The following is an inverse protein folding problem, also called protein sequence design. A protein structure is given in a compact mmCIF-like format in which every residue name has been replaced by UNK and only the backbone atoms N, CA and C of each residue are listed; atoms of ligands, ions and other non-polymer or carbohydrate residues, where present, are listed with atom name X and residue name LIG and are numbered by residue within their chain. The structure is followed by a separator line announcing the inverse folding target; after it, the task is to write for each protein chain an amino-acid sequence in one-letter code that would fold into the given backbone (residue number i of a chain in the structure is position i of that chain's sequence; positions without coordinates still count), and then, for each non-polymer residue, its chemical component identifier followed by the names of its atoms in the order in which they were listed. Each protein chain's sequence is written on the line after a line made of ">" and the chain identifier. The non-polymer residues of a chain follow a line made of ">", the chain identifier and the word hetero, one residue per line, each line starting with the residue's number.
data_IF_572904724379
#
_entry.id   IF_572904724379
#
_cell.length_a   1.000
_cell.length_b   1.000
_cell.length_c   1.000
_cell.angle_alpha   90.00
_cell.angle_beta   90.00
_cell.angle_gamma   90.00
#
_symmetry.space_group_name_H-M   'P 1'
#
loop_
_entity.id
_entity.type
_entity.pdbx_description
1 polymer ?
#
# COMPACT_ATOMS: atom_id res chain seq x y z
N UNK A 1 5.88 -7.32 -13.09
CA UNK A 1 7.79 -7.94 -12.95
C UNK A 1 8.48 -7.26 -13.43
N UNK A 2 9.32 -7.03 -13.41
CA UNK A 2 10.59 -6.67 -14.41
C UNK A 2 12.03 -6.41 -14.03
N UNK A 3 13.02 -6.62 -14.88
CA UNK A 3 14.06 -6.02 -13.81
C UNK A 3 14.50 -4.53 -13.66
N UNK A 4 15.20 -4.20 -12.70
CA UNK A 4 15.89 -2.71 -12.14
C UNK A 4 16.21 -1.92 -13.38
N UNK A 5 15.22 -0.48 -13.41
CA UNK A 5 15.16 0.05 -14.52
C UNK A 5 14.28 -0.09 -15.88
N UNK A 6 13.45 -0.95 -15.80
CA UNK A 6 12.18 -1.15 -17.01
C UNK A 6 11.06 -0.63 -16.36
N UNK A 7 11.26 0.47 -16.08
CA UNK A 7 9.82 1.10 -15.70
C UNK A 7 8.53 0.76 -14.44
N UNK A 8 8.85 0.10 -14.13
CA UNK A 8 7.82 -0.84 -13.09
C UNK A 8 7.26 0.86 -12.04
N UNK A 9 8.50 1.37 -11.44
CA UNK A 9 8.33 2.30 -10.35
C UNK A 9 7.28 3.54 -11.06
N UNK A 10 7.80 3.93 -12.55
CA UNK A 10 6.98 5.01 -12.63
C UNK A 10 5.73 4.59 -13.04
N UNK A 11 5.53 2.94 -13.61
CA UNK A 11 3.90 2.50 -13.69
C UNK A 11 3.34 2.51 -12.36
N UNK A 12 3.72 2.41 -11.29
CA UNK A 12 3.31 2.41 -10.22
C UNK A 12 2.74 4.05 -9.54
N UNK A 13 3.60 4.70 -9.75
CA UNK A 13 3.38 6.22 -9.74
C UNK A 13 2.15 6.31 -10.24
N UNK A 14 2.63 6.49 -11.76
CA UNK A 14 1.24 6.77 -11.99
C UNK A 14 0.07 6.37 -11.68
N UNK A 15 -0.15 4.95 -11.88
CA UNK A 15 -1.62 4.32 -11.51
C UNK A 15 -1.41 4.88 -10.02
N UNK A 16 -0.33 5.30 -8.83
CA UNK A 16 -0.78 6.06 -8.09
C UNK A 16 -1.18 7.52 -7.67
N UNK A 17 -1.22 7.79 -8.86
CA UNK A 17 -1.48 9.22 -8.95
C UNK A 17 -0.56 10.33 -8.17
N UNK A 18 0.42 9.60 -8.47
CA UNK A 18 1.98 10.31 -7.98
C UNK A 18 2.57 11.10 -8.67
N UNK A 19 2.68 10.78 -10.32
CA UNK A 19 3.16 11.14 -11.17
C UNK A 19 1.89 11.26 -13.00
N UNK A 20 2.32 12.33 -13.30
CA UNK A 20 1.38 12.54 -15.02
C UNK A 20 1.95 11.46 -15.82
N UNK A 21 1.27 11.26 -16.88
CA UNK A 21 1.57 10.35 -18.31
C UNK A 21 0.96 11.37 -19.10
N UNK A 22 1.77 11.16 -20.20
CA UNK A 22 1.67 11.80 -21.45
C UNK A 22 0.51 11.38 -22.17
N UNK A 23 0.43 10.45 -22.88
CA UNK A 23 -0.24 9.81 -23.48
C UNK A 23 -1.54 8.32 -22.89
N UNK A 24 -2.42 8.68 -23.86
CA UNK A 24 -3.19 7.42 -23.46
C UNK A 24 -4.58 7.61 -22.31
N UNK A 25 -5.46 6.99 -21.51
CA UNK A 25 -6.21 7.54 -20.78
C UNK A 25 -6.29 6.21 -19.67
N UNK A 26 -6.24 7.00 -18.11
CA UNK A 26 -6.25 6.36 -17.01
C UNK A 26 -7.66 6.75 -16.37
N UNK A 27 -8.39 5.20 -16.09
CA UNK A 27 -9.78 5.84 -14.94
C UNK A 27 -9.76 4.63 -13.81
N UNK A 28 -9.68 5.00 -12.87
CA UNK A 28 -10.04 4.37 -11.37
C UNK A 28 -11.15 4.90 -11.08
N UNK A 29 -12.14 4.10 -10.54
CA UNK A 29 -13.43 3.78 -9.82
C UNK A 29 -14.41 4.77 -10.80
N UNK A 30 -14.09 4.83 -12.39
CA UNK A 30 -14.93 5.82 -12.90
C UNK A 30 -14.51 7.03 -12.67
N UNK A 31 -13.33 7.50 -12.16
CA UNK A 31 -12.89 9.38 -12.06
C UNK A 31 -11.60 8.88 -13.61
N UNK A 32 -11.89 9.70 -14.47
CA UNK A 32 -10.65 10.02 -15.20
C UNK A 32 -9.78 10.67 -14.72
N UNK A 33 -8.03 9.86 -14.66
CA UNK A 33 -7.18 10.76 -14.07
C UNK A 33 -6.26 11.37 -15.04
N UNK A 34 -6.53 12.74 -15.24
CA UNK A 34 -5.38 13.30 -16.24
C UNK A 34 -5.75 14.80 -15.81
N UNK A 35 -4.84 15.75 -15.45
CA UNK A 35 -4.60 16.85 -15.62
C UNK A 35 -5.04 17.47 -14.22
N UNK A 36 -5.15 16.21 -12.91
CA UNK A 36 -5.65 16.77 -11.85
C UNK A 36 -4.40 18.23 -10.94
N UNK A 37 -5.14 19.18 -10.07
CA UNK A 37 -4.13 19.66 -9.70
C UNK A 37 -4.08 18.82 -8.37
N UNK A 38 -2.80 19.27 -7.52
CA UNK A 38 -2.33 18.40 -6.78
C UNK A 38 -3.25 18.21 -5.30
N UNK A 39 -4.19 19.05 -5.22
CA UNK A 39 -5.50 18.93 -4.47
C UNK A 39 -6.48 18.16 -4.66
N UNK A 40 -6.78 17.94 -5.71
CA UNK A 40 -7.82 16.86 -6.24
C UNK A 40 -7.02 15.34 -6.81
N UNK A 41 -5.62 15.44 -6.71
CA UNK A 41 -4.70 13.96 -7.26
C UNK A 41 -5.09 14.04 -5.14
N UNK A 42 -4.46 14.46 -4.61
CA UNK A 42 -4.15 14.11 -2.98
C UNK A 42 -5.39 13.81 -2.00
N UNK A 43 -6.29 13.91 -2.71
CA UNK A 43 -8.02 13.47 -2.33
C UNK A 43 -8.52 11.86 -3.16
N UNK A 44 -7.65 11.91 -4.05
CA UNK A 44 -8.26 10.59 -5.09
C UNK A 44 -7.49 9.62 -4.33
N UNK A 45 -6.28 10.01 -4.02
CA UNK A 45 -5.18 9.39 -3.55
C UNK A 45 -5.72 9.21 -2.07
N UNK A 46 -5.85 9.96 -1.37
CA UNK A 46 -6.28 9.25 0.21
C UNK A 46 -7.81 8.34 0.04
N UNK A 47 -8.24 8.98 -0.80
CA UNK A 47 -10.12 7.86 -1.32
C UNK A 47 -9.50 6.58 -1.56
N UNK A 48 -9.51 6.30 -2.45
CA UNK A 48 -8.97 5.07 -3.52
C UNK A 48 -7.96 4.13 -3.18
N UNK A 49 -6.77 5.10 -3.17
CA UNK A 49 -5.39 4.23 -2.74
C UNK A 49 -4.83 4.28 -1.81
N UNK A 50 -4.51 2.69 -1.42
CA UNK A 50 -3.43 2.11 -0.28
C UNK A 50 -2.27 2.11 -1.41
N UNK A 51 -0.76 2.71 -0.14
CA UNK A 51 0.50 2.44 -0.63
C UNK A 51 1.30 1.42 0.36
N UNK A 52 1.71 0.27 -0.03
CA UNK A 52 3.06 0.14 0.89
C UNK A 52 4.32 -0.39 0.12
N UNK A 53 4.89 0.30 1.07
CA UNK A 53 6.66 0.60 0.26
C UNK A 53 7.62 -0.89 0.96
N UNK A 54 8.51 -0.93 0.11
CA UNK A 54 9.86 -1.93 0.90
C UNK A 54 10.18 -1.29 1.89
N UNK A 55 10.51 0.26 2.17
CA UNK A 55 11.09 0.79 3.67
C UNK A 55 10.14 1.30 4.75
N UNK A 56 8.51 0.67 4.40
CA UNK A 56 7.35 0.83 5.27
C UNK A 56 6.92 1.94 5.40
N UNK A 57 7.72 2.85 5.71
CA UNK A 57 7.24 4.37 5.54
C UNK A 57 6.55 5.42 6.68
N UNK A 58 6.78 4.73 8.01
CA UNK A 58 6.34 4.82 8.63
C UNK A 58 6.83 6.14 9.56
N UNK A 59 5.78 6.84 10.24
CA UNK A 59 6.58 8.05 10.95
C UNK A 59 7.14 7.61 12.16
N UNK A 60 8.38 7.83 12.26
CA UNK A 60 9.50 7.14 13.56
C UNK A 60 8.92 7.85 14.77
N UNK A 61 8.17 8.92 14.83
CA UNK A 61 7.97 9.83 15.77
C UNK A 61 6.50 9.71 16.37
N UNK A 62 5.76 8.44 15.46
CA UNK A 62 4.40 8.03 15.83
C UNK A 62 4.49 6.59 16.04
N UNK A 63 3.87 6.17 17.14
CA UNK A 63 2.87 5.02 17.19
C UNK A 63 2.36 4.22 16.03
N UNK A 64 2.91 3.07 16.49
CA UNK A 64 1.46 2.06 15.29
C UNK A 64 0.34 2.86 15.47
N UNK A 65 -0.45 2.57 16.45
CA UNK A 65 -1.84 3.35 15.57
C UNK A 65 -2.15 4.94 15.53
N UNK A 66 -0.78 5.49 15.72
CA UNK A 66 -0.94 6.72 14.89
C UNK A 66 -0.57 6.61 13.71
N UNK A 67 0.30 6.20 13.32
CA UNK A 67 0.83 5.93 12.00
C UNK A 67 -0.71 5.05 11.27
N UNK A 68 -0.91 4.19 11.39
CA UNK A 68 -2.42 3.65 11.17
C UNK A 68 -3.42 5.08 10.55
N UNK A 69 -3.30 5.74 11.86
CA UNK A 69 -4.82 6.25 12.14
C UNK A 69 -4.89 7.87 10.98
N UNK A 70 -3.48 8.11 10.66
CA UNK A 70 -3.43 8.92 9.26
C UNK A 70 -3.65 9.06 8.47
N UNK A 71 -4.24 8.35 7.28
CA UNK A 71 -5.19 8.70 6.34
C UNK A 71 -6.72 9.11 6.69
N UNK A 72 -7.21 8.35 7.74
CA UNK A 72 -8.31 8.72 8.31
C UNK A 72 -7.82 10.47 9.32
N UNK A 73 -6.93 10.75 9.46
CA UNK A 73 -6.82 12.40 9.64
C UNK A 73 -7.36 13.28 8.41
N UNK A 74 -6.21 13.15 7.67
CA UNK A 74 -6.71 13.38 6.22
C UNK A 74 -7.47 13.70 5.26
N UNK A 75 -8.80 12.42 6.25
CA UNK A 75 -10.00 12.37 5.52
C UNK A 75 -10.96 13.42 6.53
N UNK A 76 -10.41 14.01 7.49
CA UNK A 76 -11.32 15.21 8.26
C UNK A 76 -12.14 13.89 9.03
N UNK A 77 -11.77 12.62 9.73
CA UNK A 77 -12.46 11.64 10.43
C UNK A 77 -11.93 11.98 11.74
N UNK A 78 -13.25 12.28 12.57
CA UNK A 78 -13.35 12.41 14.20
C UNK A 78 -11.78 11.79 15.19
N UNK A 79 -10.82 12.22 16.15
CA UNK A 79 -10.31 11.69 16.81
C UNK A 79 -10.59 10.29 17.14
N UNK A 80 -11.50 10.07 17.75
CA UNK A 80 -12.21 9.12 18.36
C UNK A 80 -12.34 8.25 17.34
N UNK A 81 -13.32 7.96 16.05
CA UNK A 81 -13.45 7.40 15.47
C UNK A 81 -12.26 6.76 14.18
N UNK A 82 -11.36 7.87 14.34
CA UNK A 82 -10.09 7.10 13.34
C UNK A 82 -8.71 6.18 14.57
N UNK A 83 -8.71 6.83 15.75
CA UNK A 83 -8.31 5.95 16.26
C UNK A 83 -8.43 4.29 16.69
N UNK A 84 -9.93 4.66 17.01
CA UNK A 84 -11.61 3.09 16.79
C UNK A 84 -10.93 1.96 15.86
N UNK A 85 -11.27 2.72 14.52
CA UNK A 85 -10.79 2.17 13.07
C UNK A 85 -9.39 1.63 12.77
N UNK A 86 -8.47 2.58 13.32
CA UNK A 86 -6.48 1.71 13.40
C UNK A 86 -6.67 1.24 14.55
N UNK A 87 -7.03 1.45 15.64
CA UNK A 87 -7.34 -0.13 16.37
C UNK A 87 -7.82 -1.71 15.71
N UNK A 88 -8.98 -1.56 15.11
CA UNK A 88 -9.43 -2.63 14.34
C UNK A 88 -8.88 -2.95 13.35
N UNK A 89 -7.90 -2.66 12.54
CA UNK A 89 -6.64 -3.02 11.48
C UNK A 89 -5.90 -3.44 12.19
N UNK A 90 -5.30 -3.00 13.32
CA UNK A 90 -3.96 -3.35 13.87
C UNK A 90 -4.51 -5.11 14.34
N UNK A 91 -5.37 -5.14 15.43
CA UNK A 91 -6.08 -6.34 15.78
C UNK A 91 -6.29 -7.23 14.79
N UNK A 92 -6.45 -6.98 13.50
CA UNK A 92 -6.49 -8.07 11.91
C UNK A 92 -5.65 -7.97 11.74
N UNK A 93 -4.71 -7.64 12.00
CA UNK A 93 -2.87 -8.06 11.68
C UNK A 93 -2.47 -8.58 12.26
N UNK A 94 -3.36 -8.86 14.08
CA UNK A 94 -2.58 -9.27 14.72
C UNK A 94 -1.62 -8.58 15.51
N UNK A 95 -1.58 -7.05 15.72
CA UNK A 95 -0.76 -6.10 16.63
C UNK A 95 -1.48 -5.49 17.60
N UNK A 96 -2.68 -5.70 17.82
CA UNK A 96 -3.53 -5.21 19.40
C UNK A 96 -2.07 -4.41 20.41
N UNK A 97 -1.61 -5.59 20.62
CA UNK A 97 -0.60 -5.37 21.93
C UNK A 97 0.75 -4.13 21.20
N UNK A 98 1.04 -4.11 20.44
CA UNK A 98 1.66 -3.43 19.53
C UNK A 98 1.51 -1.77 18.89
N UNK A 99 0.09 -1.61 19.47
CA UNK A 99 -0.69 -0.07 19.09
C UNK A 99 0.00 0.96 19.48
N UNK A 100 0.85 0.58 20.85
CA UNK A 100 1.47 2.25 21.56
C UNK A 100 2.60 2.24 21.16
N UNK A 101 3.61 1.23 20.54
CA UNK A 101 5.06 0.84 20.12
C UNK A 101 4.92 2.00 18.92
N UNK A 102 6.67 2.32 18.89
CA UNK A 102 6.94 3.36 17.79
C UNK A 102 8.04 1.75 17.38
N UNK A 103 7.93 3.28 15.62
CA UNK A 103 8.41 1.58 14.67
C UNK A 103 9.92 1.16 14.78
N UNK A 104 10.92 1.88 15.98
CA UNK A 104 12.22 1.13 16.05
C UNK A 104 12.07 -0.05 16.84
N UNK A 105 10.78 -0.05 17.95
CA UNK A 105 10.66 -1.31 19.03
C UNK A 105 10.08 -2.55 18.26
N UNK A 106 9.79 -2.18 16.62
CA UNK A 106 8.69 -3.43 16.10
C UNK A 106 9.91 -4.02 15.20
N UNK A 107 9.70 -5.24 14.99
CA UNK A 107 10.55 -6.20 14.08
C UNK A 107 9.61 -5.51 12.49
N UNK A 108 10.84 -5.94 11.10
CA UNK A 108 10.66 -5.75 10.13
C UNK A 108 9.13 -6.07 9.58
N UNK A 109 9.08 -7.47 9.95
CA UNK A 109 7.34 -7.80 9.93
C UNK A 109 6.57 -7.30 10.42
N UNK A 110 6.73 -6.88 11.47
CA UNK A 110 5.60 -5.79 12.24
C UNK A 110 5.44 -4.94 11.80
N UNK A 111 6.44 -4.09 10.90
CA UNK A 111 6.49 -2.52 10.63
C UNK A 111 5.26 -2.46 9.41
N UNK A 112 5.94 -3.78 8.82
CA UNK A 112 5.06 -3.85 7.36
C UNK A 112 3.97 -4.29 7.90
N UNK A 113 3.10 -5.07 8.47
CA UNK A 113 1.61 -5.34 9.12
C UNK A 113 1.22 -3.48 9.42
N UNK A 114 1.44 -3.07 9.95
CA UNK A 114 1.40 -1.30 10.26
C UNK A 114 1.49 -0.80 8.83
N UNK A 115 2.12 -0.73 8.17
CA UNK A 115 1.98 -0.25 6.83
C UNK A 115 1.11 -0.95 5.80
N UNK A 116 0.58 -2.20 6.15
CA UNK A 116 -0.65 -2.86 5.33
C UNK A 116 -1.77 -2.21 6.11
N UNK A 117 -2.15 -2.60 7.36
CA UNK A 117 -2.97 -1.62 7.99
C UNK A 117 -3.31 -0.04 8.24
N UNK A 118 -2.38 0.48 7.96
CA UNK A 118 -2.36 2.41 7.26
C UNK A 118 -2.75 2.40 6.40
N UNK A 119 -2.63 1.19 5.09
CA UNK A 119 -2.59 1.20 4.01
C UNK A 119 -4.29 0.82 3.29
N UNK A 120 -4.86 0.03 4.61
CA UNK A 120 -6.20 -0.13 4.23
C UNK A 120 -6.96 0.35 4.86
N UNK A 121 -7.04 1.11 6.10
CA UNK A 121 -8.14 1.57 6.85
C UNK A 121 -8.81 2.35 6.44
N UNK A 122 -8.23 3.29 5.26
CA UNK A 122 -9.26 3.95 4.57
C UNK A 122 -10.36 3.65 3.73
N UNK A 123 -10.31 1.97 3.54
CA UNK A 123 -10.82 1.43 2.50
C UNK A 123 -10.82 1.81 1.10
N UNK A 124 -9.17 1.37 0.64
CA UNK A 124 -8.97 1.59 -0.84
C UNK A 124 -9.57 0.77 -1.68
N UNK A 125 -10.28 1.24 -2.60
CA UNK A 125 -9.98 0.26 -4.12
C UNK A 125 -9.21 -0.60 -4.69
N UNK A 126 -7.54 0.03 -4.34
CA UNK A 126 -6.57 -0.27 -4.82
C UNK A 126 -5.77 -0.11 -4.20
N UNK A 127 -4.64 -1.52 -4.02
CA UNK A 127 -3.49 -1.07 -2.36
C UNK A 127 -2.43 -1.65 -3.99
N UNK A 128 -1.34 -0.48 -3.55
CA UNK A 128 -0.21 -0.52 -4.56
C UNK A 128 1.03 -0.94 -3.84
N UNK A 129 1.74 -2.12 -4.27
CA UNK A 129 2.95 -2.36 -3.22
C UNK A 129 3.95 -2.60 -4.15
N UNK A 130 5.05 -1.54 -3.81
CA UNK A 130 6.51 -1.71 -4.42
C UNK A 130 7.47 -2.41 -3.60
N UNK A 131 7.32 -3.42 -4.08
CA UNK A 131 8.69 -4.37 -3.36
C UNK A 131 8.40 -5.09 -1.81
N UNK A 132 7.19 -5.37 -1.84
CA UNK A 132 6.78 -5.07 -0.25
C UNK A 132 7.23 -6.53 0.99
N UNK A 133 7.98 -7.07 -0.08
CA UNK A 133 8.77 -8.58 0.74
C UNK A 133 10.38 -8.10 0.40
N UNK A 134 10.78 -7.27 -0.15
CA UNK A 134 12.50 -7.11 -0.17
C UNK A 134 12.80 -6.58 1.51
N UNK A 135 12.37 -6.70 2.15
CA UNK A 135 12.95 -6.02 3.68
C UNK A 135 12.80 -7.53 4.48
N UNK A 136 12.48 -8.43 3.87
CA UNK A 136 11.95 -9.50 4.75
C UNK A 136 12.44 -10.86 4.82
N UNK A 137 12.64 -11.79 6.09
CA UNK A 137 13.09 -13.31 5.96
C UNK A 137 11.64 -13.24 5.29
N UNK A 138 12.30 -14.92 4.22
CA UNK A 138 11.31 -15.85 3.39
C UNK A 138 10.24 -16.25 4.35
N UNK A 139 10.44 -16.55 5.61
CA UNK A 139 9.14 -17.06 6.04
C UNK A 139 8.06 -15.78 6.28
N UNK A 140 8.55 -14.22 6.39
CA UNK A 140 7.47 -13.57 6.27
C UNK A 140 7.17 -12.90 5.64
N UNK A 141 7.83 -12.97 4.39
CA UNK A 141 7.34 -12.58 3.22
C UNK A 141 6.12 -13.47 2.48
N UNK A 142 6.36 -14.97 2.83
CA UNK A 142 5.11 -15.84 2.33
C UNK A 142 3.96 -15.45 3.64
N UNK A 143 3.97 -14.97 4.86
CA UNK A 143 3.61 -14.46 5.99
C UNK A 143 2.33 -13.17 5.10
N UNK A 144 3.20 -12.05 4.58
CA UNK A 144 2.58 -11.47 3.99
C UNK A 144 1.73 -11.30 2.71
N UNK A 145 2.51 -12.16 1.94
CA UNK A 145 1.88 -12.79 0.36
C UNK A 145 0.26 -13.62 0.62
N UNK A 146 -0.17 -14.19 2.32
CA UNK A 146 -0.97 -14.70 2.39
C UNK A 146 -2.47 -13.19 2.63
N UNK A 147 -1.88 -12.10 3.76
CA UNK A 147 -1.78 -10.67 3.81
C UNK A 147 -3.05 -10.35 2.72
N UNK A 148 -2.03 -10.01 1.73
CA UNK A 148 -2.44 -9.58 0.36
C UNK A 148 -3.31 -10.24 -0.50
N UNK A 149 -3.29 -11.87 -0.29
CA UNK A 149 -4.52 -12.71 -0.82
C UNK A 149 -5.69 -12.82 -0.32
N UNK A 150 -5.37 -12.68 0.58
CA UNK A 150 -6.85 -12.27 2.00
C UNK A 150 -7.71 -10.90 1.26
N UNK A 151 -6.80 -9.79 1.49
CA UNK A 151 -7.39 -8.31 1.27
C UNK A 151 -7.85 -8.57 -0.36
N UNK A 152 -7.18 -9.46 -1.32
CA UNK A 152 -7.95 -9.34 -2.41
C UNK A 152 -9.14 -10.36 -2.61
N UNK A 153 -9.38 -11.32 -1.69
CA UNK A 153 -10.95 -11.79 -1.90
C UNK A 153 -11.46 -11.11 -1.25
N UNK A 154 -11.09 -10.31 -0.44
CA UNK A 154 -12.56 -9.07 0.12
C UNK A 154 -12.65 -7.99 -0.86
N UNK A 155 -12.16 -7.67 -2.12
CA UNK A 155 -12.23 -7.42 -3.30
C UNK A 155 -11.20 -5.73 -3.37
N UNK A 156 -10.71 -6.40 -2.72
CA UNK A 156 -9.73 -4.59 -2.97
C UNK A 156 -8.89 -5.41 -3.73
N UNK A 157 -8.40 -4.63 -5.06
CA UNK A 157 -7.64 -4.47 -6.24
C UNK A 157 -6.01 -4.47 -5.17
N UNK A 158 -5.21 -5.24 -5.82
CA UNK A 158 -3.64 -5.86 -5.30
C UNK A 158 -2.77 -5.41 -6.53
N UNK A 159 -1.84 -4.50 -6.71
CA UNK A 159 -0.89 -4.98 -7.90
C UNK A 159 0.46 -4.38 -6.53
N UNK A 160 1.03 -5.69 -7.10
CA UNK A 160 2.37 -5.52 -6.28
C UNK A 160 3.57 -5.58 -7.44
N UNK A 161 4.50 -4.51 -7.68
CA UNK A 161 5.87 -4.54 -8.21
C UNK A 161 6.64 -5.33 -7.55
N UNK A 162 7.57 -6.22 -8.60
CA UNK A 162 8.47 -6.92 -7.45
C UNK A 162 9.86 -7.62 -8.74
N UNK A 163 10.54 -8.19 -8.37
CA UNK A 163 11.38 -8.60 -9.31
C UNK A 163 11.60 -10.36 -8.70
N UNK A 164 10.80 -10.66 -7.80
CA UNK A 164 10.80 -11.87 -7.11
C UNK A 164 9.97 -13.11 -7.73
N UNK A 165 10.86 -13.58 -8.45
CA UNK A 165 9.51 -15.06 -9.13
C UNK A 165 8.95 -15.66 -8.06
N UNK A 166 9.18 -15.56 -7.19
CA UNK A 166 8.53 -17.07 -6.05
C UNK A 166 7.11 -15.73 -5.69
N UNK A 167 7.50 -14.55 -5.61
CA UNK A 167 6.12 -13.56 -5.08
C UNK A 167 5.15 -13.28 -6.58
N UNK A 168 5.72 -13.28 -7.96
CA UNK A 168 5.07 -13.20 -8.44
C UNK A 168 3.74 -14.73 -8.93
N UNK A 169 4.59 -15.40 -8.67
CA UNK A 169 3.86 -16.87 -8.90
C UNK A 169 2.90 -16.45 -8.20
N UNK A 170 3.07 -16.30 -7.10
CA UNK A 170 1.77 -16.32 -5.96
C UNK A 170 0.41 -15.53 -6.13
N UNK A 171 0.98 -14.63 -7.74
CA UNK A 171 -0.59 -13.82 -8.03
C UNK A 171 -1.22 -14.21 -9.34
N UNK A 172 -2.73 -14.24 -8.81
CA UNK A 172 -3.16 -14.29 -10.07
C UNK A 172 -2.87 -13.95 -11.35
N UNK A 173 -2.57 -12.65 -11.75
CA UNK A 173 -1.83 -12.30 -13.20
C UNK A 173 -0.68 -11.44 -12.94
N UNK A 174 0.41 -12.21 -14.19
CA UNK A 174 1.65 -11.23 -14.18
C UNK A 174 1.50 -10.49 -15.29
N UNK A 175 1.90 -9.35 -15.07
CA UNK A 175 2.13 -8.53 -15.99
C UNK A 175 3.93 -8.44 -16.80
N UNK A 176 4.45 -8.42 -16.88
CA UNK A 176 6.13 -8.22 -17.58
C UNK A 176 6.24 -6.94 -18.38
N UNK A 177 7.14 -6.16 -17.40
CA UNK A 177 7.69 -4.69 -18.50
C UNK A 177 9.24 -4.89 -18.33
N UNK A 178 9.25 -4.64 -19.85
CA UNK A 178 11.13 -4.83 -19.94
C UNK A 178 10.79 -3.82 -20.54
N UNK A 179 12.02 -2.59 -20.47
CA UNK A 179 12.68 -1.44 -21.44
C UNK A 179 11.26 -0.99 -21.55
N UNK A 180 10.53 -0.47 -20.69
CA UNK A 180 9.42 0.14 -20.34
C UNK A 180 8.01 -0.10 -21.58
N UNK A 181 8.75 -1.57 -22.17
CA UNK A 181 7.04 -1.88 -23.14
C UNK A 181 6.24 -3.12 -22.28
N UNK A 182 5.48 -3.64 -21.94
CA UNK A 182 4.34 -4.65 -21.69
C UNK A 182 4.60 -5.57 -22.88
#
# INVERSE_FOLDING_TARGET
>A
MGSSGSGKSTLLNILGILDNYDEGTYHLDGHLIKDLSETQGARLRNELIGFVFQSFNLLNFKNAVENVALPLYYKGVPRKERYMRAMEQLERMGLKDWATHLPHEMSGGQRQRVAIARAIVGNPRILLADEPTGALDSKTSVEMMDVFKQLNSEGITTIIVTHEQSIADATQRIIRIKDGII
#
